data_IF_380693596814
#
_entry.id   IF_380693596814
#
_cell.length_a   1.000
_cell.length_b   1.000
_cell.length_c   1.000
_cell.angle_alpha   90.00
_cell.angle_beta   90.00
_cell.angle_gamma   90.00
#
_symmetry.space_group_name_H-M   'P 1'
#
loop_
_entity.id
_entity.type
_entity.pdbx_description
1 polymer ?
#
# COMPACT_ATOMS: atom_id res chain seq x y z
N UNK A 1 18.96 10.90 -31.11
CA UNK A 1 18.64 10.68 -29.56
C UNK A 1 17.49 11.69 -29.73
N UNK A 2 16.62 12.29 -30.00
CA UNK A 2 15.48 13.11 -29.34
C UNK A 2 14.18 12.76 -28.51
N UNK A 3 14.24 13.45 -27.05
CA UNK A 3 13.65 13.01 -26.04
C UNK A 3 13.18 14.26 -25.10
N UNK A 4 11.99 14.29 -25.11
CA UNK A 4 11.71 15.19 -23.90
C UNK A 4 11.48 14.88 -22.47
N UNK A 5 11.64 13.43 -22.34
CA UNK A 5 11.74 13.08 -20.74
C UNK A 5 12.60 11.72 -20.50
N UNK A 6 13.39 12.11 -19.31
CA UNK A 6 14.11 10.64 -19.43
C UNK A 6 14.27 10.74 -17.90
N UNK A 7 13.75 9.56 -17.33
CA UNK A 7 13.24 8.65 -16.21
C UNK A 7 14.63 8.39 -15.83
N UNK A 8 15.27 7.42 -14.95
CA UNK A 8 16.00 6.66 -14.41
C UNK A 8 15.13 5.76 -13.23
N UNK A 9 14.78 4.70 -13.25
CA UNK A 9 13.83 3.81 -12.38
C UNK A 9 14.58 2.58 -11.90
N UNK A 10 15.15 2.17 -10.70
CA UNK A 10 15.35 1.07 -9.91
C UNK A 10 13.80 0.32 -9.70
N UNK A 11 13.35 -1.00 -10.21
CA UNK A 11 12.80 -2.02 -10.21
C UNK A 11 12.84 -3.05 -9.19
N UNK A 12 11.76 -2.98 -8.04
CA UNK A 12 11.64 -3.44 -6.69
C UNK A 12 10.03 -3.98 -6.71
N UNK A 13 9.97 -4.91 -6.02
CA UNK A 13 9.14 -5.63 -5.18
C UNK A 13 9.22 -5.82 -3.65
N UNK A 14 8.25 -5.34 -3.03
CA UNK A 14 8.17 -6.14 -1.58
C UNK A 14 6.73 -7.54 -0.98
N UNK A 15 7.85 -8.30 -0.94
CA UNK A 15 6.97 -9.51 -0.80
C UNK A 15 5.60 -10.09 -1.90
N UNK A 16 6.39 -9.42 -2.94
CA UNK A 16 5.59 -9.83 -4.60
C UNK A 16 4.94 -8.30 -5.29
N UNK A 17 4.23 -7.20 -4.06
CA UNK A 17 4.07 -6.43 -4.77
C UNK A 17 4.74 -5.60 -5.23
N UNK A 18 5.00 -4.93 -6.62
CA UNK A 18 5.98 -4.18 -7.15
C UNK A 18 6.26 -2.93 -6.63
N UNK A 19 7.14 -2.23 -6.56
CA UNK A 19 7.09 -1.11 -5.99
C UNK A 19 8.49 -0.12 -6.59
N UNK A 20 8.01 0.26 -7.80
CA UNK A 20 9.60 0.05 -8.73
C UNK A 20 9.92 2.08 -8.25
N UNK A 21 11.11 2.11 -8.19
CA UNK A 21 11.81 3.35 -7.63
C UNK A 21 12.35 4.87 -8.49
N UNK A 22 11.83 5.74 -8.75
CA UNK A 22 12.22 6.49 -9.31
C UNK A 22 13.52 7.55 -8.46
N UNK A 23 14.67 7.36 -9.54
CA UNK A 23 15.97 8.04 -8.57
C UNK A 23 16.46 8.86 -9.21
N UNK A 24 16.18 9.13 -10.40
CA UNK A 24 16.64 10.34 -11.40
C UNK A 24 15.43 10.96 -12.40
N UNK A 25 15.91 12.40 -13.38
CA UNK A 25 14.93 12.05 -14.19
C UNK A 25 13.55 13.49 -13.43
N UNK A 26 13.26 13.12 -12.34
CA UNK A 26 12.10 14.35 -11.84
C UNK A 26 13.23 14.77 -10.70
N UNK A 27 13.55 16.09 -11.16
CA UNK A 27 14.01 17.04 -10.24
C UNK A 27 13.87 17.67 -9.11
N UNK A 28 12.33 18.38 -9.32
CA UNK A 28 11.23 18.82 -7.97
C UNK A 28 9.55 18.25 -8.68
N UNK A 29 9.04 18.22 -7.82
CA UNK A 29 7.76 18.47 -7.69
C UNK A 29 7.41 19.46 -7.24
N UNK A 30 6.37 20.37 -7.88
CA UNK A 30 5.68 21.30 -7.17
C UNK A 30 5.20 21.14 -5.21
N UNK A 31 5.19 21.88 -4.97
CA UNK A 31 4.49 22.03 -3.43
C UNK A 31 5.63 22.51 -2.18
N UNK A 32 5.48 23.02 -1.49
CA UNK A 32 6.47 23.17 -0.17
C UNK A 32 6.66 21.96 1.28
N UNK A 33 5.50 21.32 0.94
CA UNK A 33 5.51 20.23 2.02
C UNK A 33 4.84 18.93 0.78
N UNK A 34 5.04 17.71 1.48
CA UNK A 34 4.90 16.48 1.19
C UNK A 34 3.53 16.91 0.00
N UNK A 35 2.84 17.01 1.45
CA UNK A 35 1.18 16.76 1.24
C UNK A 35 0.86 18.04 -0.18
N UNK A 36 1.23 18.84 0.15
CA UNK A 36 0.96 19.83 -1.49
C UNK A 36 1.77 19.19 -2.73
N UNK A 37 2.99 18.26 -2.68
CA UNK A 37 3.47 17.73 -3.43
C UNK A 37 2.52 16.71 -4.54
N UNK A 38 2.05 15.73 -3.03
CA UNK A 38 0.87 15.10 -3.23
C UNK A 38 -0.53 15.28 -4.39
N UNK A 39 -1.08 16.35 -3.33
CA UNK A 39 -2.17 17.19 -4.35
C UNK A 39 -1.82 17.85 -5.46
N UNK A 40 -0.58 18.40 -6.10
CA UNK A 40 -0.15 18.51 -7.18
C UNK A 40 -0.34 17.53 -8.27
N UNK A 41 0.37 16.42 -7.40
CA UNK A 41 0.49 14.83 -8.17
C UNK A 41 -1.05 14.39 -8.92
N UNK A 42 -1.75 14.48 -7.85
CA UNK A 42 -3.57 14.21 -7.72
C UNK A 42 -4.31 15.34 -8.64
N UNK A 43 -3.72 16.06 -9.05
CA UNK A 43 -4.28 17.43 -9.64
C UNK A 43 -3.34 17.65 -11.73
N UNK A 44 -2.81 19.17 -10.76
CA UNK A 44 -2.18 19.51 -11.96
C UNK A 44 -0.83 18.45 -12.85
N UNK A 45 -0.14 17.62 -12.09
CA UNK A 45 0.86 16.85 -11.84
C UNK A 45 0.80 15.02 -12.81
N UNK A 46 -1.14 14.75 -13.38
CA UNK A 46 -1.20 13.77 -13.73
C UNK A 46 -0.72 12.77 -14.60
N UNK A 47 -0.24 13.86 -15.54
CA UNK A 47 0.46 13.60 -16.58
C UNK A 47 1.56 12.20 -16.49
N UNK A 48 1.89 12.97 -15.26
CA UNK A 48 3.52 12.05 -14.92
C UNK A 48 3.00 11.00 -14.31
N UNK A 49 1.86 10.89 -13.64
CA UNK A 49 1.76 9.56 -13.28
C UNK A 49 1.01 8.68 -14.57
N UNK A 50 0.53 9.24 -15.15
CA UNK A 50 0.08 8.87 -16.47
C UNK A 50 0.93 7.97 -17.07
N UNK A 51 2.35 8.98 -17.53
CA UNK A 51 3.52 8.09 -18.02
C UNK A 51 4.21 7.56 -17.66
N UNK A 52 4.21 7.49 -16.12
CA UNK A 52 4.69 6.30 -15.43
C UNK A 52 4.15 5.33 -15.11
N UNK A 53 2.47 5.18 -14.85
CA UNK A 53 1.65 3.97 -14.61
C UNK A 53 1.01 3.30 -15.49
N UNK A 54 0.77 3.67 -17.05
CA UNK A 54 0.22 3.67 -18.19
C UNK A 54 1.06 2.76 -18.86
N UNK A 55 -0.13 1.84 -19.76
CA UNK A 55 0.71 1.63 -20.96
C UNK A 55 1.52 2.46 -21.77
N UNK A 56 2.09 2.50 -22.79
CA UNK A 56 3.07 1.14 -22.72
C UNK A 56 4.29 1.12 -21.35
N UNK A 57 4.06 1.63 -20.58
CA UNK A 57 5.28 1.73 -19.80
C UNK A 57 4.92 1.31 -18.54
N UNK A 58 3.57 1.40 -17.66
CA UNK A 58 3.16 0.89 -16.76
C UNK A 58 2.19 -0.71 -16.63
N UNK A 59 2.12 -0.99 -16.05
CA UNK A 59 1.20 -2.10 -15.74
C UNK A 59 -0.12 -1.99 -14.67
N UNK A 60 -1.29 -2.35 -14.97
CA UNK A 60 -2.46 -2.53 -13.87
C UNK A 60 -2.35 -2.36 -12.41
N UNK A 61 -0.73 -3.43 -12.04
CA UNK A 61 -0.80 -3.44 -10.71
C UNK A 61 0.56 -2.97 -10.46
N UNK A 62 0.96 -1.83 -11.45
CA UNK A 62 2.09 -1.33 -10.63
C UNK A 62 2.20 -0.29 -9.79
N UNK A 63 3.21 -0.23 -9.09
CA UNK A 63 3.27 0.86 -8.40
C UNK A 63 4.76 1.55 -8.40
N UNK A 64 4.83 3.03 -8.29
CA UNK A 64 6.28 3.90 -9.01
C UNK A 64 6.02 4.92 -7.86
N UNK A 65 7.35 4.81 -7.03
CA UNK A 65 7.80 5.86 -5.81
C UNK A 65 8.86 6.57 -6.44
N UNK A 66 8.59 7.76 -6.85
CA UNK A 66 9.47 8.88 -6.99
C UNK A 66 10.02 9.75 -5.83
N UNK A 67 11.42 9.27 -5.73
CA UNK A 67 12.60 9.77 -4.66
C UNK A 67 12.15 11.17 -4.50
N UNK A 68 12.40 12.30 -3.46
CA UNK A 68 12.76 13.64 -3.61
C UNK A 68 13.09 13.86 -2.67
N UNK A 69 13.79 14.99 -2.50
CA UNK A 69 14.52 15.80 -1.17
C UNK A 69 12.91 15.95 -0.35
N UNK A 70 13.88 15.24 0.93
CA UNK A 70 12.72 15.34 2.14
C UNK A 70 12.28 17.18 2.40
N UNK A 71 10.67 17.64 2.57
CA UNK A 71 10.17 18.77 3.02
C UNK A 71 10.62 18.81 4.61
N UNK A 72 11.13 18.31 5.53
CA UNK A 72 11.15 18.41 7.06
C UNK A 72 12.77 18.16 6.98
N UNK A 73 13.38 18.51 7.96
CA UNK A 73 14.24 18.69 8.21
C UNK A 73 15.12 17.07 8.83
N UNK A 74 14.61 16.62 9.73
CA UNK A 74 14.39 15.05 10.27
C UNK A 74 13.66 14.14 9.57
N UNK A 75 13.99 13.96 7.97
CA UNK A 75 13.79 13.11 7.33
C UNK A 75 14.72 12.86 6.52
N UNK A 76 15.39 11.76 6.15
CA UNK A 76 16.53 11.65 4.89
C UNK A 76 16.22 11.34 3.78
N UNK A 77 14.72 11.09 3.40
CA UNK A 77 14.09 10.98 2.12
C UNK A 77 13.29 11.92 1.98
N UNK A 78 12.18 12.02 1.05
CA UNK A 78 11.07 12.35 0.63
C UNK A 78 10.67 11.38 -0.57
N UNK A 79 8.96 10.75 -0.09
CA UNK A 79 8.64 9.81 -2.17
C UNK A 79 7.19 10.38 -1.73
N UNK A 80 6.71 10.00 -3.08
CA UNK A 80 4.82 9.94 -3.31
C UNK A 80 5.07 8.65 -4.08
N UNK A 81 3.99 8.12 -3.74
CA UNK A 81 3.90 6.83 -4.59
C UNK A 81 2.44 7.31 -5.88
N UNK A 82 3.05 6.57 -6.92
CA UNK A 82 1.86 6.45 -7.52
C UNK A 82 1.24 5.35 -7.85
N UNK A 83 0.11 5.22 -8.30
CA UNK A 83 -0.53 4.04 -9.04
C UNK A 83 -1.31 4.50 -10.08
N UNK A 84 -2.06 3.28 -10.83
CA UNK A 84 -3.04 3.67 -11.84
C UNK A 84 -4.06 5.16 -11.71
N UNK A 85 -4.82 4.61 -10.41
CA UNK A 85 -5.98 4.97 -9.47
C UNK A 85 -5.22 6.95 -9.36
N UNK A 86 -3.66 7.08 -8.72
CA UNK A 86 -3.93 8.36 -8.55
C UNK A 86 -2.48 8.06 -7.97
N UNK A 87 -2.19 9.33 -7.12
CA UNK A 87 -0.95 9.31 -6.21
C UNK A 87 -1.41 9.23 -4.91
N UNK A 88 -1.13 8.05 -3.69
CA UNK A 88 -1.25 7.52 -2.51
C UNK A 88 -0.36 8.18 -1.70
N UNK A 89 -0.59 8.41 -0.34
CA UNK A 89 -0.38 9.21 1.15
C UNK A 89 0.83 8.57 1.94
N UNK A 90 0.55 6.92 1.89
CA UNK A 90 1.59 6.06 2.11
C UNK A 90 1.12 4.40 1.41
N UNK A 91 2.35 3.87 1.94
CA UNK A 91 2.02 2.31 1.63
C UNK A 91 3.19 1.35 2.62
N UNK A 92 2.66 0.32 3.23
CA UNK A 92 3.51 -0.32 4.01
C UNK A 92 4.39 -0.68 2.78
N UNK A 93 5.06 -1.42 1.82
CA UNK A 93 5.25 -2.48 0.68
C UNK A 93 5.60 -1.21 -0.19
N UNK A 94 5.38 -0.05 -0.71
CA UNK A 94 6.09 0.96 -0.87
C UNK A 94 7.18 1.40 -0.56
N UNK A 95 6.79 1.56 0.90
CA UNK A 95 8.22 2.21 1.96
C UNK A 95 9.39 1.18 2.02
N UNK A 96 8.80 -0.05 2.28
CA UNK A 96 9.85 -1.25 2.19
C UNK A 96 10.79 -1.15 0.98
N UNK A 97 10.35 -1.39 -0.16
CA UNK A 97 10.56 -0.74 -1.52
C UNK A 97 12.00 0.59 -2.04
N UNK A 98 11.33 1.47 -1.08
CA UNK A 98 12.00 2.66 -1.30
C UNK A 98 13.30 2.70 0.08
N UNK A 99 13.13 2.21 0.70
CA UNK A 99 14.16 1.69 1.60
C UNK A 99 15.11 1.03 1.38
N UNK A 100 14.67 0.25 0.98
CA UNK A 100 15.84 -1.04 0.50
C UNK A 100 16.54 -0.51 -0.60
N UNK A 101 15.73 0.44 -1.71
CA UNK A 101 16.62 1.18 -2.88
C UNK A 101 17.33 2.29 -2.25
N UNK A 102 16.87 3.11 -1.41
CA UNK A 102 18.38 4.24 -1.10
C UNK A 102 18.99 3.38 -0.23
N UNK A 103 19.17 2.06 0.96
CA UNK A 103 20.25 1.47 0.96
C UNK A 103 20.77 1.47 0.30
N UNK A 104 20.84 -0.14 -0.51
CA UNK A 104 21.13 -0.35 -1.61
C UNK A 104 21.79 0.14 -3.02
N UNK A 105 21.10 1.25 -3.39
CA UNK A 105 22.48 2.11 -3.96
C UNK A 105 22.65 3.20 -3.38
N UNK A 106 23.22 3.22 -2.52
CA UNK A 106 23.65 4.22 -1.47
C UNK A 106 23.54 5.32 -1.92
N UNK A 107 22.29 6.13 -2.03
CA UNK A 107 21.58 7.29 -1.84
C UNK A 107 21.31 7.63 -0.41
N UNK A 108 21.23 6.87 0.42
CA UNK A 108 21.19 6.94 2.00
C UNK A 108 22.12 5.89 2.17
N UNK A 109 23.59 6.57 3.01
CA UNK A 109 24.35 5.69 3.80
C UNK A 109 23.93 4.04 4.40
N UNK A 110 24.06 3.25 4.44
CA UNK A 110 24.46 1.91 5.18
C UNK A 110 25.15 1.68 5.76
N UNK A 111 24.14 1.42 7.54
CA UNK A 111 25.35 0.80 8.49
C UNK A 111 24.33 -0.86 9.06
N UNK A 112 25.77 -1.26 9.40
CA UNK A 112 25.41 -2.74 9.75
C UNK A 112 25.47 -2.15 11.67
N UNK A 113 24.81 -3.68 11.94
CA UNK A 113 23.87 -4.50 11.19
C UNK A 113 22.38 -3.94 11.02
N UNK A 114 22.31 -2.41 11.97
CA UNK A 114 20.88 -1.78 11.34
C UNK A 114 21.33 -0.06 11.09
N UNK A 115 20.01 0.21 10.05
CA UNK A 115 20.06 1.24 9.88
C UNK A 115 18.55 2.04 9.80
N UNK A 116 18.43 2.80 10.30
CA UNK A 116 16.97 3.90 10.14
C UNK A 116 17.25 4.84 9.70
N UNK A 117 16.48 4.43 8.25
CA UNK A 117 15.50 5.65 7.70
C UNK A 117 14.37 6.52 7.54
N UNK A 118 14.52 7.53 7.93
CA UNK A 118 12.75 8.17 8.13
C UNK A 118 12.50 9.07 6.62
N UNK A 119 11.72 8.72 6.64
CA UNK A 119 10.84 9.03 5.02
C UNK A 119 9.57 10.15 5.23
N UNK A 120 9.70 10.96 4.64
CA UNK A 120 9.00 11.87 4.56
C UNK A 120 7.88 11.63 3.69
N UNK A 121 6.86 11.65 3.95
CA UNK A 121 5.28 11.60 2.97
C UNK A 121 4.53 12.13 2.86
N UNK A 122 2.90 12.12 2.47
CA UNK A 122 2.19 13.28 2.71
C UNK A 122 1.63 12.61 4.21
N UNK A 123 1.59 10.93 4.15
CA UNK A 123 0.67 10.55 6.16
C UNK A 123 1.45 11.44 6.85
N UNK A 124 2.94 11.92 6.59
CA UNK A 124 4.12 12.19 7.75
C UNK A 124 5.08 11.69 7.86
N UNK A 125 5.85 11.51 8.76
CA UNK A 125 6.95 10.90 8.53
C UNK A 125 6.79 9.15 9.42
N UNK A 126 7.58 8.53 8.14
CA UNK A 126 7.36 7.18 8.38
C UNK A 126 8.80 6.56 8.80
N UNK A 127 8.77 5.84 9.80
CA UNK A 127 10.61 5.31 10.21
C UNK A 127 10.21 3.91 10.09
N UNK A 128 11.77 3.85 9.08
CA UNK A 128 11.70 2.03 8.64
C UNK A 128 12.94 1.93 9.12
N UNK A 129 13.12 1.12 10.11
CA UNK A 129 14.11 0.00 10.95
C UNK A 129 14.56 -1.08 9.89
N UNK A 130 15.82 -0.77 9.17
CA UNK A 130 16.63 -1.88 7.97
C UNK A 130 17.39 -2.43 8.81
N UNK A 131 17.08 -4.13 8.57
CA UNK A 131 18.63 -5.02 9.03
C UNK A 131 19.37 -4.97 8.02
N UNK A 132 20.52 -4.77 8.30
CA UNK A 132 21.57 -5.01 7.09
C UNK A 132 22.89 -5.70 7.41
N UNK A 133 23.68 -6.51 6.25
CA UNK A 133 24.36 -7.78 6.09
C UNK A 133 24.75 -7.46 4.95
N UNK A 134 26.22 -7.43 5.35
CA UNK A 134 26.79 -7.58 4.12
C UNK A 134 26.97 -6.91 2.42
N UNK A 135 26.39 -5.58 3.37
CA UNK A 135 25.82 -4.44 2.15
C UNK A 135 24.73 -4.72 1.52
N UNK A 136 23.80 -5.43 2.08
CA UNK A 136 22.44 -5.77 1.88
C UNK A 136 21.68 -5.39 2.88
N UNK A 137 19.94 -5.12 2.34
CA UNK A 137 18.97 -4.58 2.98
C UNK A 137 18.24 -5.95 3.10
N UNK A 138 18.37 -6.53 4.43
CA UNK A 138 18.14 -7.76 4.56
C UNK A 138 16.13 -8.25 4.79
N UNK A 139 15.61 -6.57 5.53
CA UNK A 139 14.32 -6.95 5.81
C UNK A 139 14.26 -4.98 6.45
N UNK A 140 12.99 -4.61 6.78
CA UNK A 140 12.64 -3.40 6.88
C UNK A 140 11.32 -3.97 7.93
N UNK A 141 11.71 -2.91 9.06
CA UNK A 141 10.47 -2.80 9.97
C UNK A 141 10.27 -1.20 10.23
N UNK A 142 8.55 -1.29 9.83
CA UNK A 142 8.08 0.06 9.68
C UNK A 142 7.40 0.08 10.82
N UNK A 143 7.16 1.16 11.61
CA UNK A 143 5.97 1.40 12.77
C UNK A 143 5.12 1.90 11.77
N UNK A 144 3.92 1.47 12.15
CA UNK A 144 2.66 1.02 11.27
C UNK A 144 1.98 2.71 12.45
N UNK A 145 0.77 3.48 11.85
CA UNK A 145 0.04 4.49 12.90
C UNK A 145 -0.75 3.59 13.33
N UNK A 146 -1.09 4.54 14.49
CA UNK A 146 -2.01 3.83 15.42
C UNK A 146 -3.57 3.09 14.67
N UNK A 147 -3.58 1.75 14.90
CA UNK A 147 -4.63 0.82 14.59
C UNK A 147 -5.81 0.58 15.17
N UNK A 148 -7.11 0.79 14.84
CA UNK A 148 -8.68 0.50 15.98
C UNK A 148 -9.63 0.21 14.66
N UNK A 149 -10.44 -0.26 15.96
CA UNK A 149 -11.52 -1.16 15.30
C UNK A 149 -12.24 -0.10 14.85
N UNK A 150 -13.64 0.59 14.03
CA UNK A 150 -14.62 0.80 14.16
C UNK A 150 -15.64 0.12 14.24
N UNK A 151 -16.39 -1.35 13.95
CA UNK A 151 -17.23 -1.59 13.89
C UNK A 151 -17.01 -3.43 13.71
N UNK A 152 -17.02 -3.67 14.63
CA UNK A 152 -17.07 -5.75 14.85
C UNK A 152 -18.22 -6.44 13.87
N UNK A 153 -18.21 -7.50 13.16
CA UNK A 153 -19.69 -8.31 13.20
C UNK A 153 -20.68 -7.29 12.44
N UNK A 154 -20.62 -6.57 11.13
CA UNK A 154 -21.51 -5.82 10.59
C UNK A 154 -21.93 -6.47 9.38
N UNK A 155 -23.20 -6.60 9.69
CA UNK A 155 -23.75 -7.75 8.62
C UNK A 155 -24.30 -7.31 7.38
N UNK A 156 -23.80 -7.79 6.32
CA UNK A 156 -23.97 -7.97 4.94
C UNK A 156 -24.66 -8.31 3.96
N UNK A 157 -26.04 -7.82 3.61
CA UNK A 157 -26.73 -9.06 2.19
C UNK A 157 -26.03 -9.28 1.14
N UNK A 158 -25.51 -10.40 1.23
CA UNK A 158 -24.70 -10.89 0.09
C UNK A 158 -25.37 -12.09 -0.80
N UNK A 159 -26.07 -11.95 -1.79
CA UNK A 159 -26.65 -12.88 -2.59
C UNK A 159 -28.06 -13.50 -1.72
N UNK A 160 -27.88 -14.86 -1.19
CA UNK A 160 -28.96 -15.52 -0.47
C UNK A 160 -28.19 -15.58 0.97
N UNK A 161 -27.58 -14.90 1.18
CA UNK A 161 -26.53 -15.14 2.64
C UNK A 161 -26.62 -13.48 3.04
N UNK A 162 -26.28 -13.71 5.01
CA UNK A 162 -25.55 -12.48 5.37
C UNK A 162 -24.01 -12.83 5.97
N UNK A 163 -23.48 -11.90 5.23
CA UNK A 163 -21.41 -12.20 5.44
C UNK A 163 -22.03 -11.18 6.52
N UNK A 164 -20.74 -11.12 7.30
CA UNK A 164 -19.90 -10.53 8.25
C UNK A 164 -18.64 -9.77 8.15
N UNK A 165 -18.96 -8.89 8.38
CA UNK A 165 -17.66 -8.19 8.07
C UNK A 165 -16.66 -7.18 9.56
N UNK A 166 -15.53 -7.05 9.53
CA UNK A 166 -15.31 -5.91 10.93
C UNK A 166 -14.74 -4.74 9.96
N UNK A 167 -15.02 -3.75 10.62
CA UNK A 167 -14.83 -2.43 10.16
C UNK A 167 -13.62 -2.05 10.55
N UNK A 168 -12.37 -1.56 10.19
CA UNK A 168 -11.28 -1.48 11.21
C UNK A 168 -10.22 -0.41 10.83
N UNK A 169 -9.92 0.47 10.97
CA UNK A 169 -8.13 1.23 10.55
C UNK A 169 -7.07 0.98 10.66
N UNK A 170 -6.45 0.88 9.74
CA UNK A 170 -4.61 0.42 10.26
C UNK A 170 -3.88 1.04 8.63
N UNK A 171 -4.24 2.74 8.79
CA UNK A 171 -3.49 4.07 7.55
C UNK A 171 -4.91 3.73 6.50
N UNK A 172 -5.67 2.37 6.74
CA UNK A 172 -6.86 3.14 5.73
C UNK A 172 -8.02 2.42 6.28
N UNK A 173 -9.43 2.66 5.74
CA UNK A 173 -10.62 1.87 6.34
C UNK A 173 -11.05 0.30 5.78
N UNK A 174 -10.66 -0.82 6.54
CA UNK A 174 -10.97 -2.09 5.93
C UNK A 174 -12.38 -2.69 6.08
N UNK A 175 -13.52 -3.34 5.43
CA UNK A 175 -13.52 -4.40 5.78
C UNK A 175 -12.94 -5.87 5.85
N UNK A 176 -13.21 -6.28 6.75
CA UNK A 176 -12.33 -7.90 7.05
C UNK A 176 -13.32 -8.47 7.07
N UNK A 177 -13.42 -9.60 6.29
CA UNK A 177 -14.31 -10.73 5.98
C UNK A 177 -13.45 -11.88 6.30
N UNK A 178 -13.46 -12.99 6.81
CA UNK A 178 -13.78 -14.03 7.24
C UNK A 178 -13.87 -14.95 5.61
N UNK A 179 -12.94 -15.59 5.28
CA UNK A 179 -13.43 -15.93 3.83
C UNK A 179 -13.94 -17.36 3.86
N UNK A 180 -14.18 -18.20 4.86
CA UNK A 180 -14.75 -19.35 5.15
C UNK A 180 -16.41 -18.97 5.31
N UNK A 181 -16.80 -17.96 5.44
CA UNK A 181 -17.96 -17.55 5.33
C UNK A 181 -19.11 -17.84 4.02
N UNK A 182 -17.63 -17.52 2.87
CA UNK A 182 -18.16 -17.66 1.08
C UNK A 182 -17.77 -19.20 0.80
N UNK A 183 -17.31 -19.62 1.87
CA UNK A 183 -16.99 -21.34 1.17
C UNK A 183 -15.73 -21.20 0.39
N UNK A 184 -14.69 -20.64 0.54
CA UNK A 184 -13.65 -20.36 -0.41
C UNK A 184 -12.40 -20.41 0.20
N UNK A 185 -11.37 -20.28 -0.21
CA UNK A 185 -9.82 -20.04 -0.03
C UNK A 185 -9.28 -19.50 -0.43
N UNK A 186 -7.87 -18.25 -0.17
CA UNK A 186 -7.23 -17.78 0.28
C UNK A 186 -5.88 -18.51 -0.92
N UNK A 187 -6.42 -18.59 -2.51
CA UNK A 187 -5.54 -19.67 -3.18
C UNK A 187 -5.37 -18.45 -4.69
N UNK A 188 -4.21 -18.41 -5.10
CA UNK A 188 -3.87 -17.51 -6.43
C UNK A 188 -5.15 -17.73 -7.59
N UNK A 189 -5.52 -19.25 -7.91
CA UNK A 189 -6.96 -19.45 -8.83
C UNK A 189 -8.21 -18.65 -8.04
N UNK A 190 -8.12 -18.38 -7.35
CA UNK A 190 -9.46 -17.63 -6.60
C UNK A 190 -9.45 -16.32 -6.85
N UNK A 191 -8.31 -15.54 -7.38
CA UNK A 191 -7.83 -14.31 -7.18
C UNK A 191 -8.95 -13.47 -7.91
N UNK A 192 -9.36 -13.70 -8.59
CA UNK A 192 -10.63 -12.96 -9.44
C UNK A 192 -12.23 -12.74 -9.24
N UNK A 193 -12.37 -13.99 -8.47
CA UNK A 193 -13.24 -14.25 -7.81
C UNK A 193 -13.32 -13.37 -6.55
N UNK A 194 -12.39 -13.50 -5.69
CA UNK A 194 -11.95 -12.74 -4.46
C UNK A 194 -11.87 -10.87 -4.79
N UNK A 195 -11.84 -10.63 -5.72
CA UNK A 195 -11.56 -9.96 -6.15
C UNK A 195 -13.21 -8.85 -6.59
N UNK A 196 -14.02 -9.65 -7.62
CA UNK A 196 -14.76 -9.26 -7.39
C UNK A 196 -16.07 -8.85 -6.13
N UNK A 197 -15.72 -10.05 -5.46
CA UNK A 197 -16.70 -10.03 -4.58
C UNK A 197 -16.16 -8.89 -3.41
N UNK A 198 -14.78 -8.91 -3.15
CA UNK A 198 -14.49 -7.28 -2.30
C UNK A 198 -14.78 -6.31 -2.57
N UNK A 199 -14.69 -5.83 -4.21
CA UNK A 199 -15.28 -5.15 -4.70
C UNK A 199 -17.09 -4.73 -4.39
N UNK A 200 -17.77 -5.55 -4.73
CA UNK A 200 -19.36 -5.80 -4.35
C UNK A 200 -19.24 -5.37 -3.06
N UNK A 201 -18.77 -6.05 -1.98
CA UNK A 201 -18.52 -5.84 -0.37
C UNK A 201 -18.08 -4.70 0.05
N UNK A 202 -16.85 -4.04 -0.54
CA UNK A 202 -16.88 -2.28 0.04
C UNK A 202 -17.91 -1.68 -0.70
N UNK A 203 -18.41 -1.84 -2.05
CA UNK A 203 -19.58 -0.87 -2.74
C UNK A 203 -20.85 -0.80 -1.27
N UNK A 204 -21.40 -2.17 -1.02
CA UNK A 204 -22.79 -2.27 0.41
C UNK A 204 -22.00 -1.71 1.56
N UNK A 205 -20.91 -1.91 1.61
CA UNK A 205 -20.73 -1.74 3.25
C UNK A 205 -20.62 0.16 3.81
N UNK A 206 -19.98 0.70 2.35
CA UNK A 206 -20.35 2.19 2.01
C UNK A 206 -21.73 2.99 2.33
N UNK A 207 -22.24 2.42 1.18
CA UNK A 207 -24.08 2.55 1.36
C UNK A 207 -24.60 2.08 2.67
N UNK A 208 -24.44 1.27 3.61
CA UNK A 208 -24.98 0.93 4.93
C UNK A 208 -24.00 1.07 6.16
N UNK A 209 -22.96 1.09 6.32
CA UNK A 209 -22.06 2.07 6.84
C UNK A 209 -20.93 3.20 7.22
N UNK A 210 -21.34 4.01 7.54
CA UNK A 210 -20.29 5.37 7.77
C UNK A 210 -19.37 5.23 8.23
N UNK A 211 -17.98 5.62 8.04
CA UNK A 211 -16.75 5.94 8.96
C UNK A 211 -16.43 6.90 8.51
N UNK A 212 -15.58 7.27 9.60
CA UNK A 212 -15.25 9.49 9.83
C UNK A 212 -13.89 9.11 10.68
N UNK A 213 -13.21 9.15 10.24
CA UNK A 213 -11.25 9.02 10.99
C UNK A 213 -11.36 10.41 12.24
N UNK A 214 -11.25 10.25 13.47
CA UNK A 214 -11.41 10.88 14.43
C UNK A 214 -10.55 12.60 14.10
N UNK A 215 -9.68 12.15 13.58
CA UNK A 215 -8.12 13.26 13.58
C UNK A 215 -8.29 13.99 11.47
N UNK A 216 -8.91 13.01 11.13
CA UNK A 216 -8.71 13.08 10.08
C UNK A 216 -9.62 13.40 8.97
N UNK A 217 -10.51 14.19 8.44
CA UNK A 217 -11.63 14.63 7.75
C UNK A 217 -11.67 13.71 6.66
N UNK A 218 -10.60 13.45 5.59
CA UNK A 218 -10.18 13.07 4.31
C UNK A 218 -10.57 11.90 4.46
N UNK A 219 -10.10 11.05 5.84
CA UNK A 219 -10.57 9.22 5.95
C UNK A 219 -12.10 9.65 6.34
N UNK A 220 -13.25 9.13 5.75
CA UNK A 220 -14.27 9.49 5.81
C UNK A 220 -14.57 7.63 4.73
N UNK A 221 -14.09 7.25 4.21
CA UNK A 221 -14.97 6.18 3.58
C UNK A 221 -14.11 4.35 3.70
N UNK A 222 -14.51 3.23 3.67
CA UNK A 222 -14.19 2.30 3.22
C UNK A 222 -13.34 1.50 2.05
N UNK A 223 -11.98 1.79 2.08
CA UNK A 223 -11.46 2.06 1.13
C UNK A 223 -11.35 0.37 0.07
N UNK A 224 -11.36 -0.33 1.47
CA UNK A 224 -10.58 -1.72 0.52
C UNK A 224 -11.60 -2.69 1.46
N UNK A 225 -11.49 -3.95 0.82
CA UNK A 225 -12.17 -5.43 1.82
C UNK A 225 -10.73 -5.86 1.58
N UNK A 226 -10.37 -6.79 2.56
CA UNK A 226 -9.69 -7.51 3.21
C UNK A 226 -10.29 -9.06 3.35
N UNK A 227 -10.12 -10.61 2.37
CA UNK A 227 -10.33 -11.73 3.14
C UNK A 227 -9.29 -11.78 4.58
N UNK A 228 -9.62 -12.50 4.93
CA UNK A 228 -8.77 -13.56 5.92
C UNK A 228 -9.19 -15.07 6.36
N UNK A 229 -7.88 -15.69 6.32
CA UNK A 229 -8.10 -17.04 7.16
C UNK A 229 -6.97 -16.99 8.01
N UNK A 230 -7.64 -17.28 9.37
CA UNK A 230 -6.81 -17.27 10.75
C UNK A 230 -6.12 -18.69 11.00
N UNK A 231 -5.58 -18.89 11.23
CA UNK A 231 -4.61 -20.44 11.93
C UNK A 231 -3.69 -20.13 12.72
N UNK A 232 -3.99 -19.75 14.07
CA UNK A 232 -3.53 -19.76 15.31
C UNK A 232 -2.25 -18.44 14.95
N UNK A 233 -0.72 -18.43 15.15
CA UNK A 233 -0.64 -17.09 14.32
C UNK A 233 -0.41 -16.76 12.93
N UNK A 234 -0.37 -17.82 11.97
CA UNK A 234 -0.34 -17.59 10.47
C UNK A 234 -2.05 -16.89 10.00
N UNK A 235 -1.72 -15.95 10.08
CA UNK A 235 -3.01 -15.52 9.19
C UNK A 235 -2.90 -15.19 7.49
N UNK A 236 -3.72 -16.01 7.02
CA UNK A 236 -3.81 -15.51 5.39
C UNK A 236 -4.47 -14.33 5.02
N UNK A 237 -4.17 -13.46 4.13
CA UNK A 237 -5.03 -12.58 3.38
C UNK A 237 -4.93 -12.18 2.22
N UNK A 238 -6.02 -11.46 1.56
CA UNK A 238 -6.12 -11.49 0.68
C UNK A 238 -6.94 -9.88 0.22
N UNK A 239 -6.34 -8.98 0.50
CA UNK A 239 -6.76 -7.23 0.08
C UNK A 239 -7.33 -7.05 -1.52
N UNK A 240 -8.32 -6.55 -1.56
CA UNK A 240 -8.77 -6.26 -3.05
C UNK A 240 -8.42 -4.78 -3.56
N UNK A 241 -8.22 -4.61 -4.50
CA UNK A 241 -7.97 -3.14 -4.59
C UNK A 241 -8.45 -2.59 -6.43
N UNK A 242 -8.95 -1.68 -6.58
CA UNK A 242 -9.22 -0.88 -7.61
C UNK A 242 -8.07 -0.78 -8.50
N UNK A 243 -8.28 -0.44 -9.85
CA UNK A 243 -9.12 -1.05 -10.55
C UNK A 243 -9.43 -2.41 -10.87
N UNK A 244 -8.56 -3.43 -10.22
CA UNK A 244 -9.02 -5.21 -10.78
C UNK A 244 -7.64 -5.83 -10.59
N UNK A 245 -7.55 -5.68 -9.04
CA UNK A 245 -6.28 -6.74 -9.13
C UNK A 245 -6.30 -7.40 -7.39
N UNK A 246 -6.11 -7.72 -6.86
CA UNK A 246 -5.29 -8.37 -5.17
C UNK A 246 -3.89 -7.70 -4.99
N UNK A 247 -3.79 -7.19 -3.87
CA UNK A 247 -2.71 -7.37 -3.15
C UNK A 247 -1.67 -8.72 -3.67
N UNK A 248 -0.32 -8.37 -3.84
CA UNK A 248 0.22 -9.63 -4.00
C UNK A 248 0.90 -9.37 -2.38
N UNK A 249 1.54 -8.65 -2.01
CA UNK A 249 1.56 -8.67 -1.13
C UNK A 249 0.79 -8.90 0.63
N UNK A 250 1.02 -9.58 1.49
CA UNK A 250 -0.02 -9.58 2.73
C UNK A 250 -1.03 -8.43 3.41
N UNK A 251 -0.36 -7.07 2.65
CA UNK A 251 -0.90 -5.60 2.62
C UNK A 251 -0.76 -5.05 4.64
N UNK A 252 0.43 -4.10 4.61
CA UNK A 252 0.35 -3.92 5.54
C UNK A 252 -0.20 -2.91 6.60
N UNK A 253 -1.23 -2.00 5.46
CA UNK A 253 -2.34 -1.08 6.76
C UNK A 253 -2.94 -2.58 6.37
N UNK A 254 -3.53 -3.29 6.00
CA UNK A 254 -4.39 -4.38 5.73
C UNK A 254 -4.61 -5.17 6.90
N UNK A 255 -3.08 -5.59 7.19
CA UNK A 255 -2.78 -6.12 8.37
C UNK A 255 -2.68 -5.43 9.57
N UNK A 256 -1.97 -4.57 9.73
CA UNK A 256 -2.50 -3.56 10.76
C UNK A 256 -3.82 -3.28 11.61
N UNK A 257 -4.65 -3.15 10.66
CA UNK A 257 -6.45 -3.46 10.57
C UNK A 257 -6.74 -4.43 11.18
N UNK A 258 -6.29 -5.66 10.47
CA UNK A 258 -6.75 -6.99 11.29
C UNK A 258 -5.96 -7.17 12.54
N UNK A 259 -4.85 -6.85 12.90
CA UNK A 259 -4.37 -6.70 14.30
C UNK A 259 -5.17 -5.93 15.36
N UNK A 260 -5.40 -5.32 14.85
CA UNK A 260 -6.80 -4.38 15.72
C UNK A 260 -7.71 -4.99 15.97
N UNK A 261 -8.50 -6.11 14.90
CA UNK A 261 -9.86 -6.84 15.42
C UNK A 261 -9.66 -8.07 16.03
N UNK A 262 -8.19 -8.56 15.86
CA UNK A 262 -7.48 -9.79 16.91
C UNK A 262 -7.54 -8.66 18.13
N UNK A 263 -6.87 -7.96 18.38
CA UNK A 263 -7.06 -7.22 19.94
C UNK A 263 -8.01 -7.21 20.20
N UNK A 264 -9.00 -6.40 19.53
CA UNK A 264 -10.26 -6.53 20.46
C UNK A 264 -11.27 -7.41 20.84
N UNK A 265 -11.02 -8.61 19.44
CA UNK A 265 -11.69 -9.72 20.32
C UNK A 265 -10.81 -10.46 21.39
N UNK A 266 -9.49 -10.05 21.96
CA UNK A 266 -8.42 -11.01 22.56
C UNK A 266 -8.06 -12.08 22.35
N UNK A 267 -7.88 -12.08 21.29
CA UNK A 267 -7.11 -13.26 20.36
C UNK A 267 -6.03 -12.96 20.41
N UNK A 268 -4.99 -11.45 20.95
CA UNK A 268 -3.92 -11.74 20.81
C UNK A 268 -3.62 -10.38 21.63
N UNK A 269 -2.33 -10.37 22.19
CA UNK A 269 -1.78 -9.59 23.24
C UNK A 269 -0.88 -8.84 22.93
N UNK A 270 -0.21 -7.73 23.60
CA UNK A 270 0.90 -6.65 23.57
C UNK A 270 1.78 -7.91 23.32
N UNK A 271 3.03 -7.95 23.00
CA UNK A 271 4.42 -8.22 22.09
C UNK A 271 3.88 -9.58 21.99
N UNK A 272 2.90 -9.96 21.00
CA UNK A 272 2.77 -10.83 20.51
C UNK A 272 3.13 -10.76 18.90
N UNK A 273 3.19 -11.64 18.38
CA UNK A 273 3.98 -11.83 16.89
C UNK A 273 3.10 -12.71 15.89
N UNK A 274 2.60 -12.29 14.49
CA UNK A 274 1.89 -12.72 13.88
C UNK A 274 2.48 -12.63 12.54
N UNK A 275 2.24 -14.02 11.94
CA UNK A 275 2.85 -13.96 10.27
C UNK A 275 1.53 -14.04 9.42
N UNK A 276 1.61 -12.96 8.34
CA UNK A 276 0.37 -12.51 7.33
C UNK A 276 0.94 -12.83 6.20
N UNK A 277 0.31 -13.99 5.60
CA UNK A 277 0.43 -14.53 4.60
C UNK A 277 -0.32 -14.50 3.26
N UNK A 278 0.06 -13.38 2.36
CA UNK A 278 -0.16 -12.99 1.13
C UNK A 278 -1.10 -14.37 0.15
N UNK A 279 -1.73 -14.08 -0.64
CA UNK A 279 -2.69 -14.82 -2.10
C UNK A 279 -1.19 -15.88 -2.54
N UNK A 280 -0.55 -15.04 -2.65
CA UNK A 280 0.62 -15.98 -3.47
C UNK A 280 1.78 -16.49 -2.78
N UNK A 281 1.39 -16.43 -1.22
CA UNK A 281 2.37 -17.43 0.17
C UNK A 281 3.91 -16.73 0.56
N UNK A 282 3.69 -15.10 -0.19
CA UNK A 282 4.41 -14.06 0.65
C UNK A 282 4.50 -13.95 2.28
N UNK A 283 5.38 -13.07 2.57
CA UNK A 283 4.79 -12.98 4.02
C UNK A 283 5.08 -11.59 4.87
N UNK A 284 4.57 -10.94 5.69
CA UNK A 284 4.91 -10.29 5.97
C UNK A 284 5.12 -10.73 7.86
N UNK A 285 5.71 -10.18 9.02
CA UNK A 285 5.84 -9.95 10.44
C UNK A 285 4.89 -8.89 10.76
N UNK A 286 4.08 -9.31 11.80
CA UNK A 286 3.11 -7.86 12.01
C UNK A 286 3.54 -8.09 14.03
N UNK A 287 4.18 -7.63 14.13
CA UNK A 287 3.92 -7.41 16.03
C UNK A 287 2.76 -6.49 16.52
N UNK A 288 2.12 -6.66 17.59
CA UNK A 288 1.58 -5.54 18.31
C UNK A 288 2.91 -5.16 19.56
N UNK A 289 3.01 -4.42 19.12
CA UNK A 289 4.29 -3.36 20.26
C UNK A 289 3.65 -2.78 21.76
N UNK A 290 2.31 -2.71 21.31
CA UNK A 290 2.22 -1.89 22.57
C UNK A 290 0.28 -1.05 22.17
N UNK A 291 0.07 -0.85 22.70
CA UNK A 291 -1.09 0.11 22.97
C UNK A 291 -1.71 1.81 23.11
N UNK A 292 -2.37 2.29 22.42
CA UNK A 292 -2.41 3.83 22.97
C UNK A 292 -4.57 3.85 22.26
N UNK A 293 -4.35 5.29 22.94
CA UNK A 293 -5.58 5.95 22.42
C UNK A 293 -5.80 6.95 21.33
N UNK A 294 -7.01 6.90 20.19
CA UNK A 294 -7.24 7.74 19.51
C UNK A 294 -8.66 7.99 20.17
N UNK A 295 -8.91 9.62 20.38
CA UNK A 295 -10.13 10.17 20.35
C UNK A 295 -10.77 9.06 21.75
N UNK A 296 -11.26 8.52 21.49
CA UNK A 296 -12.45 7.49 22.47
C UNK A 296 -12.28 6.07 22.11
N UNK A 297 -10.96 5.97 21.10
CA UNK A 297 -10.95 4.67 20.80
C UNK A 297 -9.47 4.23 21.20
N UNK A 298 -9.44 2.78 21.82
CA UNK A 298 -8.36 1.75 21.58
C UNK A 298 -7.93 1.51 20.79
N UNK A 299 -6.42 1.69 20.59
CA UNK A 299 -5.63 1.71 19.10
C UNK A 299 -4.40 0.75 19.47
N UNK A 300 -4.02 -0.32 18.15
CA UNK A 300 -2.74 -0.41 18.67
C UNK A 300 -1.68 0.06 17.99
N UNK A 301 -0.24 0.00 18.23
CA UNK A 301 0.91 0.14 17.94
C UNK A 301 1.30 -1.02 16.68
N UNK A 302 1.13 -0.91 15.60
CA UNK A 302 1.80 -3.05 14.44
C UNK A 302 3.51 -2.18 14.54
N UNK A 303 3.74 -3.05 14.61
CA UNK A 303 4.99 -3.08 13.22
C UNK A 303 5.28 -4.16 12.51
N UNK A 304 5.06 -3.66 11.61
CA UNK A 304 5.41 -4.13 10.29
C UNK A 304 6.99 -4.76 9.42
N UNK A 305 7.03 -5.97 9.57
CA UNK A 305 8.35 -6.28 8.70
C UNK A 305 8.58 -7.03 7.40
N UNK A 306 8.74 -6.42 6.51
CA UNK A 306 8.82 -7.24 5.14
C UNK A 306 10.26 -7.24 4.45
N UNK A 307 10.02 -7.94 3.35
CA UNK A 307 11.33 -8.19 2.63
C UNK A 307 11.16 -7.30 1.23
N UNK A 308 12.11 -6.66 0.66
CA UNK A 308 11.92 -5.91 -0.67
C UNK A 308 12.90 -6.79 -1.67
N UNK A 309 13.36 -6.51 -2.76
CA UNK A 309 14.40 -7.43 -3.83
C UNK A 309 14.17 -5.81 -5.00
N UNK A 310 15.31 -5.83 -4.92
CA UNK A 310 15.35 -5.17 -6.10
C UNK A 310 15.90 -6.18 -7.93
N UNK A 311 15.26 -5.75 -8.79
CA UNK A 311 15.25 -7.26 -9.87
C UNK A 311 15.74 -6.67 -11.27
N UNK A 312 15.94 -5.27 -11.39
CA UNK A 312 16.49 -4.55 -12.36
C UNK A 312 16.41 -2.77 -12.31
N UNK A 313 17.24 -2.42 -13.26
CA UNK A 313 17.02 -0.88 -14.12
C UNK A 313 16.48 -0.56 -15.04
N UNK A 314 15.41 0.89 -15.55
CA UNK A 314 14.91 1.22 -16.39
C UNK A 314 15.12 2.62 -16.54
N UNK A 315 15.26 2.46 -17.52
CA UNK A 315 15.26 4.23 -18.45
C UNK A 315 14.27 4.12 -19.30
N UNK A 316 13.04 5.31 -18.89
CA UNK A 316 12.50 5.81 -19.40
C UNK A 316 12.33 6.72 -20.39
N UNK A 317 11.73 6.94 -21.87
CA UNK A 317 11.93 8.32 -22.67
C UNK A 317 10.77 8.12 -23.47
N UNK A 318 10.53 9.64 -23.90
CA UNK A 318 9.86 9.74 -24.85
C UNK A 318 9.94 10.49 -26.08
N UNK A 319 9.48 9.73 -26.57
CA UNK A 319 9.71 10.45 -28.57
C UNK A 319 8.51 11.23 -28.54
N UNK A 320 9.09 12.71 -28.75
CA UNK A 320 8.08 14.02 -29.04
C UNK A 320 7.22 13.32 -30.22
N UNK A 321 7.56 12.25 -31.34
CA UNK A 321 6.60 12.09 -32.32
C UNK A 321 5.58 11.17 -31.80
N UNK A 322 5.53 10.24 -30.43
CA UNK A 322 4.63 9.58 -29.75
C UNK A 322 3.45 10.01 -29.95
N UNK A 323 2.23 9.31 -29.94
CA UNK A 323 0.98 9.78 -30.27
C UNK A 323 0.80 9.16 -28.77
N UNK A 324 1.07 7.86 -27.96
CA UNK A 324 0.71 8.14 -26.67
C UNK A 324 1.65 8.26 -25.81
N UNK A 325 2.30 9.43 -25.19
CA UNK A 325 3.34 9.96 -24.37
C UNK A 325 2.58 10.20 -23.22
N UNK A 326 1.37 10.17 -23.13
CA UNK A 326 0.90 10.20 -21.20
C UNK A 326 0.33 8.34 -21.42
N UNK A 327 0.57 7.98 -22.38
CA UNK A 327 0.07 5.96 -21.89
C UNK A 327 -1.29 6.05 -22.11
N UNK A 328 -1.89 5.10 -21.78
CA UNK A 328 -3.09 4.68 -22.03
C UNK A 328 -3.71 3.23 -21.46
N UNK A 329 -4.66 2.76 -21.21
CA UNK A 329 -5.28 1.64 -20.66
C UNK A 329 -6.14 1.03 -21.53
N UNK A 330 -6.48 0.07 -21.51
CA UNK A 330 -7.65 -0.86 -21.51
C UNK A 330 -8.24 -1.99 -20.89
N UNK A 331 -9.40 -2.08 -20.73
CA UNK A 331 -10.05 -2.90 -19.70
C UNK A 331 -10.05 -4.14 -19.81
N UNK A 332 -9.15 -5.10 -21.02
CA UNK A 332 -9.21 -6.48 -21.27
C UNK A 332 -8.28 -6.71 -20.29
N UNK A 333 -7.28 -5.81 -20.06
CA UNK A 333 -5.99 -6.17 -18.60
C UNK A 333 -5.93 -5.32 -17.51
N UNK A 334 -6.77 -3.93 -17.88
CA UNK A 334 -6.79 -3.21 -16.83
C UNK A 334 -8.22 -3.34 -15.72
N UNK A 335 -9.00 -4.12 -16.54
CA UNK A 335 -10.62 -4.84 -15.73
C UNK A 335 -11.55 -3.82 -15.86
N UNK A 336 -12.58 -3.96 -15.99
CA UNK A 336 -14.14 -3.22 -15.74
C UNK A 336 -13.87 -1.74 -15.73
N UNK A 337 -13.33 -1.63 -14.10
CA UNK A 337 -12.94 -0.51 -13.34
C UNK A 337 -12.72 1.25 -13.14
N UNK A 338 -11.73 0.33 -14.56
CA UNK A 338 -10.59 1.32 -15.08
C UNK A 338 -10.99 2.32 -15.58
N UNK A 339 -12.32 2.63 -16.45
CA UNK A 339 -12.93 3.75 -16.71
C UNK A 339 -13.80 4.79 -15.68
N UNK A 340 -13.16 4.58 -14.40
CA UNK A 340 -14.17 5.23 -13.26
C UNK A 340 -12.74 5.90 -12.53
N UNK A 341 -11.89 5.25 -12.97
CA UNK A 341 -10.41 5.88 -12.64
C UNK A 341 -9.43 6.88 -13.20
N UNK A 342 -9.75 6.89 -14.66
CA UNK A 342 -9.35 7.61 -16.19
C UNK A 342 -9.87 8.83 -15.81
N UNK A 343 -11.27 8.62 -15.93
CA UNK A 343 -12.66 9.97 -16.16
C UNK A 343 -12.48 11.11 -14.84
N UNK A 344 -11.92 10.68 -13.85
CA UNK A 344 -11.67 11.42 -12.87
C UNK A 344 -10.62 12.49 -12.70
#
# INVERSE_FOLDING_TARGET
>A
MNTSKYIQVVNAHCEGENGSVVVGGVLQIPGATMQEKFDYLNNEGRDLQRFLCFEPRGVPHGSVNIVTAPTRPDADAGFVILQPDGAHPMSGSNAICVTTVLLETGMVPMTEPETIVRLDTAAGLVTATARCEGGKCIDVTLSMVPSFVEALDVEIPYMDQTIKADIAFGGDYYGIVDVQQLGMEIAPQNAHLLFDIGVDLVTRLNQQYSVQHPMYASLNKISYVMFRNIDGALVQTCTTLKPGRCDRSPCGTGSSANLATMYARKQVEVGDSLTSQSIIGSQFGVLLEDTTTIADKTAVLPKVTGRAWIYGTQQLMVDPTDPFKQGFTLSDTWGRFINEITQA
#
